data_IF_887738192720
#
_entry.id   IF_887738192720
#
_cell.length_a   1.000
_cell.length_b   1.000
_cell.length_c   1.000
_cell.angle_alpha   90.00
_cell.angle_beta   90.00
_cell.angle_gamma   90.00
#
_symmetry.space_group_name_H-M   'P 1'
#
loop_
_entity.id
_entity.type
_entity.pdbx_description
1 polymer ?
#
# COMPACT_ATOMS: atom_id res chain seq x y z
N UNK A 1 -3.26 18.66 -17.73
CA UNK A 1 -3.19 17.46 -16.60
C UNK A 1 -1.97 16.33 -16.27
N UNK A 2 -0.31 17.23 -17.14
CA UNK A 2 1.03 16.61 -17.10
C UNK A 2 1.57 16.32 -15.72
N UNK A 3 1.51 17.33 -15.22
CA UNK A 3 2.37 17.48 -14.21
C UNK A 3 2.22 16.67 -12.54
N UNK A 4 0.84 16.13 -12.37
CA UNK A 4 0.23 15.34 -11.19
C UNK A 4 0.74 14.27 -11.45
N UNK A 5 0.44 13.50 -12.06
CA UNK A 5 0.51 11.96 -12.88
C UNK A 5 2.10 11.94 -12.47
N UNK A 6 3.17 12.50 -12.61
CA UNK A 6 4.72 12.63 -12.29
C UNK A 6 5.24 12.37 -10.77
N UNK A 7 4.49 13.34 -10.12
CA UNK A 7 4.28 13.57 -8.89
C UNK A 7 3.92 12.27 -8.05
N UNK A 8 2.66 11.54 -7.78
CA UNK A 8 2.15 10.46 -7.59
C UNK A 8 3.12 9.38 -8.31
N UNK A 9 3.99 9.13 -9.31
CA UNK A 9 4.19 7.68 -9.62
C UNK A 9 5.67 8.02 -8.86
N UNK A 10 6.73 9.41 -8.60
CA UNK A 10 7.31 9.28 -7.84
C UNK A 10 7.26 8.95 -6.66
N UNK A 11 5.98 9.42 -5.87
CA UNK A 11 5.68 9.30 -3.91
C UNK A 11 5.53 7.60 -4.53
N UNK A 12 4.80 6.68 -5.42
CA UNK A 12 4.85 5.71 -4.84
C UNK A 12 6.48 4.56 -5.40
N UNK A 13 6.98 5.37 -6.01
CA UNK A 13 8.22 4.61 -6.19
C UNK A 13 9.42 4.48 -5.01
N UNK A 14 9.20 6.01 -4.36
CA UNK A 14 9.96 6.46 -3.28
C UNK A 14 9.29 5.28 -2.18
N UNK A 15 7.96 5.22 -1.54
CA UNK A 15 7.34 4.89 -0.81
C UNK A 15 7.64 3.18 -0.66
N UNK A 16 7.63 2.40 -2.24
CA UNK A 16 7.69 0.96 -2.39
C UNK A 16 9.02 0.96 -1.79
N UNK A 17 10.50 1.87 -2.84
CA UNK A 17 11.60 1.68 -2.51
C UNK A 17 12.05 1.61 -0.27
N UNK A 18 11.52 2.40 -0.20
CA UNK A 18 11.37 2.47 1.61
C UNK A 18 11.10 0.91 2.38
N UNK A 19 9.71 -0.01 1.66
CA UNK A 19 9.04 -0.71 1.83
C UNK A 19 9.87 -1.82 2.04
N UNK A 20 10.82 -1.63 0.34
CA UNK A 20 11.92 -2.85 -0.04
C UNK A 20 12.82 -2.98 1.10
N UNK A 21 13.49 -1.66 1.43
CA UNK A 21 14.98 -1.42 2.37
C UNK A 21 14.10 -2.09 3.62
N UNK A 22 13.69 -1.45 4.14
CA UNK A 22 12.74 -2.06 5.50
C UNK A 22 12.24 -3.70 5.33
N UNK A 23 12.51 -4.00 4.01
CA UNK A 23 12.01 -5.50 4.37
C UNK A 23 13.23 -6.14 4.21
N UNK A 24 14.25 -5.89 3.54
CA UNK A 24 15.43 -6.37 3.78
C UNK A 24 16.03 -6.25 4.89
N UNK A 25 15.93 -5.32 5.61
CA UNK A 25 16.75 -5.54 6.97
C UNK A 25 16.05 -6.44 7.83
N UNK A 26 14.82 -6.59 7.78
CA UNK A 26 14.05 -7.40 8.46
C UNK A 26 14.66 -8.79 8.31
N UNK A 27 14.40 -9.21 7.13
CA UNK A 27 14.60 -10.55 6.94
C UNK A 27 16.63 -10.55 7.49
N UNK A 28 17.31 -9.84 7.23
CA UNK A 28 18.85 -9.90 7.80
C UNK A 28 19.45 -9.97 5.98
N UNK A 29 18.97 -8.95 4.94
CA UNK A 29 19.39 -8.70 3.51
C UNK A 29 19.54 -7.61 3.43
N UNK A 30 20.10 -7.01 3.71
CA UNK A 30 20.17 -5.49 3.67
C UNK A 30 21.34 -4.94 2.92
N UNK A 31 22.36 -5.85 3.51
CA UNK A 31 23.97 -6.09 2.61
C UNK A 31 24.26 -6.65 1.41
N UNK A 32 23.11 -7.54 1.37
CA UNK A 32 23.19 -7.98 -0.08
C UNK A 32 22.35 -6.99 -1.14
N UNK A 33 21.52 -6.57 -0.30
CA UNK A 33 20.60 -5.39 -0.91
C UNK A 33 21.38 -4.16 -1.43
N UNK A 34 22.44 -3.82 -0.64
CA UNK A 34 23.09 -2.60 -0.81
C UNK A 34 24.16 -2.59 -1.96
N UNK A 35 24.69 -4.05 -2.42
CA UNK A 35 25.71 -4.54 -3.08
C UNK A 35 24.80 -4.61 -4.36
N UNK A 36 23.70 -3.87 -4.69
CA UNK A 36 23.03 -4.03 -5.75
C UNK A 36 21.92 -5.06 -6.35
N UNK A 37 21.71 -5.65 -5.29
CA UNK A 37 21.46 -7.03 -4.90
C UNK A 37 21.54 -8.01 -6.03
N UNK A 38 22.87 -7.85 -6.24
CA UNK A 38 23.48 -8.53 -7.04
C UNK A 38 24.06 -10.31 -6.61
N UNK A 39 24.06 -10.02 -5.15
CA UNK A 39 24.08 -10.99 -4.32
C UNK A 39 23.22 -11.64 -3.59
N UNK A 40 21.69 -11.53 -3.75
CA UNK A 40 20.46 -12.18 -3.69
C UNK A 40 20.00 -13.28 -4.53
N UNK A 41 20.17 -14.46 -3.24
CA UNK A 41 20.16 -15.68 -4.31
C UNK A 41 18.05 -15.36 -4.83
N UNK A 42 17.37 -15.86 -6.22
CA UNK A 42 16.14 -16.09 -6.79
C UNK A 42 15.25 -16.25 -5.06
N UNK A 43 15.75 -17.15 -4.22
CA UNK A 43 15.24 -17.07 -3.41
C UNK A 43 14.98 -16.05 -2.34
N UNK A 44 15.89 -15.43 -2.05
CA UNK A 44 16.19 -13.91 -1.43
C UNK A 44 15.07 -12.92 -1.83
N UNK A 45 15.33 -12.36 -3.07
CA UNK A 45 14.96 -11.74 -3.65
C UNK A 45 13.17 -11.87 -3.92
N UNK A 46 12.73 -12.95 -3.82
CA UNK A 46 11.35 -13.77 -3.87
C UNK A 46 10.91 -13.58 -2.54
N UNK A 47 11.72 -13.81 -1.19
CA UNK A 47 11.62 -13.84 0.00
C UNK A 47 10.96 -12.18 0.51
N UNK A 48 11.82 -11.19 -0.52
CA UNK A 48 11.61 -10.31 -0.14
C UNK A 48 10.45 -9.61 -0.76
N UNK A 49 9.93 -9.71 -2.28
CA UNK A 49 9.13 -9.39 -2.32
C UNK A 49 8.19 -9.64 -1.99
N UNK A 50 7.78 -11.10 -1.49
CA UNK A 50 6.84 -11.76 -1.35
C UNK A 50 6.35 -11.04 0.29
N UNK A 51 7.60 -10.80 1.04
CA UNK A 51 6.98 -9.92 2.45
C UNK A 51 6.08 -8.49 1.69
N UNK A 52 7.19 -7.66 1.25
CA UNK A 52 6.60 -6.52 0.76
C UNK A 52 5.33 -6.95 0.13
N UNK A 53 4.39 -7.91 -0.41
CA UNK A 53 2.94 -7.99 -0.97
C UNK A 53 2.36 -8.47 0.17
N UNK A 54 2.64 -8.72 1.51
CA UNK A 54 1.70 -9.09 2.56
C UNK A 54 2.13 -7.66 3.31
N UNK A 55 2.97 -6.96 3.24
CA UNK A 55 2.72 -6.00 4.20
C UNK A 55 1.94 -4.51 3.45
N UNK A 56 1.89 -4.70 2.21
CA UNK A 56 0.78 -3.98 1.49
C UNK A 56 -0.32 -4.45 1.73
N UNK A 57 -0.67 -5.75 1.35
CA UNK A 57 -2.37 -6.31 2.23
C UNK A 57 -2.79 -6.02 3.03
N UNK A 58 -1.90 -6.30 4.21
CA UNK A 58 -2.09 -5.57 5.53
C UNK A 58 -2.41 -4.39 5.93
N UNK A 59 -1.81 -3.17 4.80
CA UNK A 59 -1.71 -2.19 4.90
C UNK A 59 -3.25 -1.97 4.79
N UNK A 60 -3.47 -2.52 3.28
CA UNK A 60 -4.70 -1.81 2.42
C UNK A 60 -5.87 -2.76 3.09
N UNK A 61 -6.20 -3.41 4.15
CA UNK A 61 -6.97 -4.04 5.15
C UNK A 61 -7.26 -3.17 5.91
N UNK A 62 -5.95 -2.42 6.58
CA UNK A 62 -6.16 -1.62 7.59
C UNK A 62 -6.74 0.16 7.15
N UNK A 63 -6.63 0.16 5.98
CA UNK A 63 -7.25 1.49 5.64
C UNK A 63 -8.21 1.09 5.01
N UNK A 64 -9.16 0.42 4.74
CA UNK A 64 -10.63 -0.47 4.65
C UNK A 64 -11.29 -0.17 5.82
N UNK A 65 -10.76 -0.94 6.73
CA UNK A 65 -11.17 -0.88 7.88
C UNK A 65 -11.36 0.54 8.68
N UNK A 66 -10.23 1.45 8.88
CA UNK A 66 -9.97 3.30 9.32
C UNK A 66 -11.31 3.50 8.17
N UNK A 67 -11.55 3.35 7.42
CA UNK A 67 -12.19 3.78 6.34
C UNK A 67 -13.68 3.41 6.74
N UNK A 68 -14.04 2.51 6.72
CA UNK A 68 -15.40 1.99 7.45
C UNK A 68 -15.71 2.49 8.70
N UNK A 69 -14.70 2.46 9.83
CA UNK A 69 -14.73 3.35 10.74
C UNK A 69 -15.33 4.76 11.07
N UNK A 70 -14.64 5.58 9.68
CA UNK A 70 -14.55 6.84 9.66
C UNK A 70 -16.06 7.14 9.33
N UNK A 71 -16.65 6.35 8.19
CA UNK A 71 -17.92 6.52 7.88
C UNK A 71 -18.62 6.28 9.01
N UNK A 72 -19.06 5.78 9.84
CA UNK A 72 -19.32 5.05 10.38
C UNK A 72 -19.79 6.56 11.60
N UNK A 73 -18.74 6.58 11.76
CA UNK A 73 -18.04 7.85 12.92
C UNK A 73 -18.83 8.99 12.38
N UNK A 74 -18.97 9.24 11.08
CA UNK A 74 -19.59 10.69 9.92
C UNK A 74 -21.17 10.50 10.38
N UNK A 75 -21.64 9.85 10.88
CA UNK A 75 -23.21 9.26 10.37
C UNK A 75 -23.65 9.55 8.82
N UNK A 76 -23.28 8.76 8.00
CA UNK A 76 -23.78 9.26 6.65
C UNK A 76 -24.52 7.69 6.83
N UNK A 77 -25.98 7.98 7.05
CA UNK A 77 -26.96 7.40 6.58
C UNK A 77 -27.54 7.29 5.50
N UNK A 78 -27.03 6.61 4.45
CA UNK A 78 -27.74 6.34 3.26
C UNK A 78 -28.76 6.15 3.22
N UNK A 79 -30.08 7.62 3.33
CA UNK A 79 -30.87 7.04 3.25
C UNK A 79 -31.84 6.78 1.84
N UNK A 80 -32.03 5.14 1.98
CA UNK A 80 -32.45 4.47 0.85
C UNK A 80 -34.30 5.15 0.68
N UNK A 81 -34.51 6.28 -0.05
CA UNK A 81 -35.61 5.93 -0.69
C UNK A 81 -36.07 7.28 -0.63
N UNK A 82 -36.00 8.74 -0.84
CA UNK A 82 -37.71 9.24 -1.26
C UNK A 82 -37.57 9.37 -2.10
N UNK A 83 -38.44 8.33 -3.22
CA UNK A 83 -39.26 8.36 -4.02
C UNK A 83 -40.61 9.78 -4.09
N UNK A 84 -40.36 10.66 -4.06
CA UNK A 84 -41.30 11.51 -4.64
C UNK A 84 -42.36 11.45 -5.64
N UNK A 85 -43.43 10.72 -4.71
CA UNK A 85 -44.86 10.42 -5.17
C UNK A 85 -45.10 11.74 -5.81
N UNK A 86 -45.17 12.39 -7.13
CA UNK A 86 -46.06 13.65 -7.37
C UNK A 86 -47.18 12.90 -8.08
N UNK A 87 -48.09 13.41 -7.05
CA UNK A 87 -49.39 12.48 -8.10
C UNK A 87 -49.56 13.65 -9.02
#
# INVERSE_FOLDING_TARGET
>A
MGRKKSYDELRSKRAMDSLKWETAKELGLEDDLKDGGDELSVREAGKIGGNMVRKLVKSGEQALAEEGERKAGLNIEDEPGRYQDNG
#
